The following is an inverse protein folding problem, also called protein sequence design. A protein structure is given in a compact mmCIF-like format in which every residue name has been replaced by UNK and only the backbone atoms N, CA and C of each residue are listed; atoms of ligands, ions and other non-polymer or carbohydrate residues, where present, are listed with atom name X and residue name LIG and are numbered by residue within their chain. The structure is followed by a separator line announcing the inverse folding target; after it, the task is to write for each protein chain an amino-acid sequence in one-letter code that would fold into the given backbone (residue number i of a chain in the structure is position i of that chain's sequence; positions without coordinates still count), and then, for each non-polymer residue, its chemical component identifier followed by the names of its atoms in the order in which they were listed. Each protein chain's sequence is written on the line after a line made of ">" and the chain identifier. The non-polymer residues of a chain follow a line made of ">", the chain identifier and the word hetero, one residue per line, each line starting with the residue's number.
data_IF_961323053460
#
_entry.id   IF_961323053460
#
_cell.length_a   1.000
_cell.length_b   1.000
_cell.length_c   1.000
_cell.angle_alpha   90.00
_cell.angle_beta   90.00
_cell.angle_gamma   90.00
#
_symmetry.space_group_name_H-M   'P 1'
#
loop_
_entity.id
_entity.type
_entity.pdbx_description
1 polymer ?
#
# COMPACT_ATOMS: atom_id res chain seq x y z
N UNK A 1 -6.87 -9.12 -5.42
CA UNK A 1 -6.55 -7.94 -5.58
C UNK A 1 -6.28 -8.14 -8.02
N UNK A 2 -6.04 -9.02 -8.38
CA UNK A 2 -5.68 -9.28 -10.00
C UNK A 2 -6.96 -8.74 -10.57
N UNK A 3 -8.55 -9.25 -10.11
CA UNK A 3 -9.95 -8.63 -10.40
C UNK A 3 -9.82 -7.20 -10.50
N UNK A 4 -9.26 -6.37 -9.86
CA UNK A 4 -8.83 -4.76 -9.48
C UNK A 4 -8.18 -4.31 -10.31
N UNK A 5 -7.07 -5.07 -10.69
CA UNK A 5 -6.39 -4.18 -11.14
C UNK A 5 -6.63 -4.40 -12.70
N UNK A 6 -7.11 -5.83 -12.95
CA UNK A 6 -8.17 -5.92 -14.40
C UNK A 6 -9.09 -4.67 -14.65
N UNK A 7 -9.93 -4.15 -13.92
CA UNK A 7 -10.89 -3.27 -14.09
C UNK A 7 -10.14 -1.91 -14.42
N UNK A 8 -9.20 -2.14 -13.71
CA UNK A 8 -7.94 -0.23 -13.93
C UNK A 8 -7.27 -0.46 -14.96
N UNK A 9 -7.11 -1.53 -15.80
CA UNK A 9 -6.01 -2.24 -16.71
C UNK A 9 -5.57 -0.72 -17.99
N UNK A 10 -6.97 -0.65 -18.97
CA UNK A 10 -7.13 0.31 -20.09
C UNK A 10 -6.89 2.09 -19.64
N UNK A 11 -7.49 2.32 -18.31
CA UNK A 11 -7.01 3.70 -17.76
C UNK A 11 -5.58 3.58 -17.20
N UNK A 12 -4.83 2.67 -16.89
CA UNK A 12 -4.12 2.59 -16.20
C UNK A 12 -2.87 2.59 -17.48
N UNK A 13 -3.25 1.94 -18.39
CA UNK A 13 -2.12 1.48 -19.38
C UNK A 13 -2.19 3.50 -20.72
N UNK A 14 -3.18 3.79 -20.73
CA UNK A 14 -3.13 4.91 -21.06
C UNK A 14 -2.68 6.18 -20.39
N UNK A 15 -2.82 6.50 -18.40
CA UNK A 15 -2.01 7.21 -17.92
C UNK A 15 -0.55 6.93 -18.04
N UNK A 16 -0.12 5.69 -17.94
CA UNK A 16 1.48 5.27 -18.45
C UNK A 16 1.99 5.74 -20.11
N UNK A 17 1.11 5.07 -21.12
CA UNK A 17 1.28 5.43 -22.32
C UNK A 17 1.43 7.47 -22.24
N UNK A 18 0.62 8.24 -21.48
CA UNK A 18 0.33 9.29 -21.83
C UNK A 18 1.16 10.07 -20.81
N UNK A 19 2.25 9.58 -20.04
CA UNK A 19 3.00 10.01 -18.95
C UNK A 19 2.25 11.09 -17.68
N UNK A 20 1.31 10.91 -17.75
CA UNK A 20 0.32 11.10 -17.01
C UNK A 20 0.67 10.92 -15.47
N UNK A 21 1.59 11.45 -14.90
CA UNK A 21 2.36 10.79 -13.31
C UNK A 21 1.67 10.91 -12.33
N UNK A 22 1.01 12.34 -12.13
CA UNK A 22 -0.22 12.84 -10.77
C UNK A 22 -1.83 11.80 -11.51
N UNK A 23 -2.27 11.74 -12.76
CA UNK A 23 -3.66 10.80 -12.64
C UNK A 23 -2.92 9.31 -12.36
N UNK A 24 -2.15 8.84 -12.91
CA UNK A 24 -1.58 7.51 -12.26
C UNK A 24 -0.89 7.15 -11.14
N UNK A 25 -0.65 8.06 -10.47
CA UNK A 25 -0.50 8.44 -8.83
C UNK A 25 -1.52 7.82 -7.90
N UNK A 26 -2.70 8.91 -8.63
CA UNK A 26 -3.94 9.05 -7.52
C UNK A 26 -4.70 7.64 -8.04
N UNK A 27 -4.96 7.50 -9.46
CA UNK A 27 -5.45 5.67 -10.05
C UNK A 27 -4.75 4.41 -8.71
N UNK A 28 -3.42 4.42 -8.73
CA UNK A 28 -2.72 3.31 -7.77
C UNK A 28 -3.47 3.60 -6.65
N UNK A 29 -3.09 4.77 -5.84
CA UNK A 29 -3.40 5.03 -4.61
C UNK A 29 -5.23 4.44 -4.19
N UNK A 30 -5.31 4.77 -5.17
CA UNK A 30 -7.11 3.87 -5.06
C UNK A 30 -7.11 2.66 -5.45
N UNK A 31 -6.40 1.97 -6.32
CA UNK A 31 -6.30 0.74 -6.62
C UNK A 31 -5.76 -0.12 -5.11
N UNK A 32 -4.41 0.37 -4.60
CA UNK A 32 -4.11 -0.19 -3.68
C UNK A 32 -5.16 -0.07 -2.31
N UNK A 33 -5.44 1.03 -1.84
CA UNK A 33 -6.64 1.40 -0.69
C UNK A 33 -7.51 0.60 -0.74
N UNK A 34 -8.57 -0.04 -1.94
CA UNK A 34 -9.89 -1.18 -2.66
C UNK A 34 -9.31 -2.26 -2.16
N UNK A 35 -8.14 -2.75 -2.83
CA UNK A 35 -7.31 -4.06 -2.67
C UNK A 35 -6.47 -4.54 -1.15
N UNK A 36 -6.51 -3.66 -0.41
CA UNK A 36 -5.80 -3.62 0.84
C UNK A 36 -7.50 -3.96 1.88
N UNK A 37 -7.96 -3.15 1.53
CA UNK A 37 -9.90 -2.92 2.33
C UNK A 37 -10.19 -4.18 1.96
N UNK A 38 -10.16 -5.05 1.25
CA UNK A 38 -10.59 -6.05 0.52
C UNK A 38 -9.97 -7.44 1.33
N UNK A 39 -8.73 -7.26 1.13
CA UNK A 39 -7.74 -8.52 2.08
C UNK A 39 -7.67 -8.21 3.24
N UNK A 40 -8.16 -6.98 4.13
CA UNK A 40 -8.57 -6.41 5.41
C UNK A 40 -10.23 -7.30 6.03
N UNK A 41 -11.04 -7.49 4.68
CA UNK A 41 -12.34 -7.68 5.31
C UNK A 41 -12.49 -9.04 5.10
N UNK A 42 -11.42 -9.73 4.19
CA UNK A 42 -11.39 -11.25 4.43
C UNK A 42 -10.82 -11.84 5.48
N UNK A 43 -9.65 -11.05 5.86
CA UNK A 43 -8.85 -11.78 7.13
C UNK A 43 -9.96 -11.84 8.74
N UNK A 44 -11.14 -10.42 8.67
CA UNK A 44 -11.94 -10.86 9.39
C UNK A 44 -13.20 -11.81 9.51
N UNK A 45 -13.58 -12.09 7.78
CA UNK A 45 -14.39 -13.34 7.77
C UNK A 45 -13.68 -14.29 8.37
N UNK A 46 -12.20 -14.64 8.35
CA UNK A 46 -11.68 -15.85 8.60
C UNK A 46 -11.20 -15.78 10.22
N UNK A 47 -11.77 -14.93 11.06
CA UNK A 47 -11.46 -14.55 12.21
C UNK A 47 -9.85 -14.14 12.70
N UNK A 48 -9.05 -13.52 11.73
CA UNK A 48 -7.99 -13.65 12.04
C UNK A 48 -7.32 -12.05 12.36
N UNK A 49 -6.55 -11.94 13.11
CA UNK A 49 -5.96 -10.31 12.93
C UNK A 49 -5.47 -9.84 11.53
N UNK A 50 -5.73 -8.56 11.50
CA UNK A 50 -5.68 -8.13 10.22
C UNK A 50 -4.12 -7.76 9.83
N UNK A 51 -3.24 -7.80 10.54
CA UNK A 51 -2.09 -7.34 10.84
C UNK A 51 -1.28 -9.19 10.54
N UNK A 52 -2.16 -10.08 10.65
CA UNK A 52 -1.26 -11.46 10.59
C UNK A 52 -1.86 -12.22 9.25
N UNK A 53 -3.15 -11.22 8.55
CA UNK A 53 -3.63 -12.02 6.98
C UNK A 53 -2.74 -10.86 6.15
N UNK A 54 -2.46 -9.93 6.30
CA UNK A 54 -1.94 -8.32 5.34
C UNK A 54 -0.46 -8.23 5.17
N UNK A 55 0.28 -9.45 5.04
CA UNK A 55 1.76 -8.93 4.64
C UNK A 55 1.87 -8.53 3.48
N UNK A 56 1.93 -7.29 4.05
CA UNK A 56 1.89 -6.57 2.55
C UNK A 56 0.95 -6.20 1.33
N UNK A 57 1.20 -5.39 0.67
CA UNK A 57 0.35 -5.43 -0.87
C UNK A 57 1.22 -4.74 -2.03
N UNK A 58 2.59 -5.83 -2.84
CA UNK A 58 3.26 -4.99 -3.60
C UNK A 58 2.67 -5.30 -5.19
N UNK A 59 2.69 -4.35 -5.89
CA UNK A 59 1.98 -4.57 -7.32
C UNK A 59 3.52 -3.86 -8.02
N UNK A 60 3.89 -4.94 -9.48
CA UNK A 60 4.42 -4.35 -9.87
C UNK A 60 3.67 -4.25 -11.66
N UNK A 61 3.65 -2.75 -12.12
CA UNK A 61 2.98 -3.23 -13.73
C UNK A 61 4.18 -2.33 -15.11
N UNK A 62 4.42 -3.55 -16.13
CA UNK A 62 5.55 -3.33 -16.71
C UNK A 62 4.78 -3.46 -18.13
N UNK A 63 4.90 -2.30 -18.97
CA UNK A 63 4.45 -2.07 -19.84
C UNK A 63 4.53 -3.22 -21.05
N UNK A 64 4.00 -3.93 -22.12
CA UNK A 64 4.02 -4.76 -23.19
C UNK A 64 4.50 -3.70 -23.92
N UNK A 65 4.10 -2.59 -24.21
CA UNK A 65 4.75 -1.85 -25.39
C UNK A 65 5.92 -1.41 -25.35
N UNK A 66 7.18 -2.11 -25.82
CA UNK A 66 8.54 -1.12 -26.02
C UNK A 66 8.61 0.27 -25.57
N UNK A 67 8.02 1.34 -26.64
CA UNK A 67 7.81 2.59 -26.84
C UNK A 67 7.44 3.10 -25.10
N UNK A 68 6.85 2.56 -24.01
CA UNK A 68 6.32 2.81 -22.95
C UNK A 68 7.42 2.39 -22.11
N UNK A 69 8.15 3.25 -21.55
CA UNK A 69 9.20 3.07 -21.04
C UNK A 69 9.06 3.44 -19.26
N UNK A 70 7.75 3.62 -19.02
CA UNK A 70 7.51 3.88 -17.40
C UNK A 70 7.06 2.39 -17.08
N UNK A 71 7.88 2.42 -15.75
CA UNK A 71 7.77 0.94 -15.27
C UNK A 71 7.41 1.12 -14.24
N UNK A 72 6.37 0.82 -13.67
CA UNK A 72 6.16 1.42 -11.89
C UNK A 72 5.71 0.13 -10.95
N UNK A 73 6.13 0.61 -9.65
CA UNK A 73 5.91 -0.49 -8.55
C UNK A 73 4.97 0.46 -7.47
N UNK A 74 4.03 0.01 -6.62
CA UNK A 74 3.53 0.20 -5.61
C UNK A 74 2.89 -0.44 -4.82
N UNK A 75 2.79 -0.03 -3.79
CA UNK A 75 2.54 -1.25 -2.58
C UNK A 75 2.09 -0.41 -1.15
N UNK A 76 2.39 -1.56 -0.22
CA UNK A 76 1.91 -0.88 1.09
C UNK A 76 2.93 -2.16 1.88
N UNK A 77 3.27 -1.90 3.24
CA UNK A 77 3.94 -2.88 4.17
C UNK A 77 5.04 -3.28 3.76
N UNK A 78 6.11 -4.38 4.95
CA UNK A 78 7.28 -3.96 5.22
C UNK A 78 8.07 -5.01 4.30
N UNK A 79 7.40 -5.29 2.49
CA UNK A 79 8.15 -6.08 1.22
C UNK A 79 9.44 -5.00 0.63
N UNK A 80 10.64 -6.25 0.42
CA UNK A 80 11.72 -5.32 -0.41
C UNK A 80 11.25 -5.09 -2.22
N UNK A 81 11.62 -4.08 -3.09
CA UNK A 81 11.65 -5.10 -4.42
C UNK A 81 12.88 -4.85 -4.81
N UNK A 82 13.62 -5.57 -5.35
CA UNK A 82 15.13 -5.81 -5.78
C UNK A 82 15.12 -6.34 -7.10
N UNK A 83 15.97 -5.76 -7.68
CA UNK A 83 16.15 -6.19 -9.15
C UNK A 83 17.36 -6.90 -9.43
N UNK A 84 17.14 -8.29 -9.56
CA UNK A 84 18.35 -9.10 -10.63
C UNK A 84 19.25 -8.41 -11.62
N UNK A 85 20.20 -7.72 -12.29
CA UNK A 85 21.16 -7.50 -12.91
C UNK A 85 22.60 -7.82 -12.88
N UNK A 86 22.54 -8.49 -13.49
CA UNK A 86 24.06 -8.98 -13.83
C UNK A 86 24.71 -9.79 -12.62
N UNK A 87 23.73 -10.45 -12.11
CA UNK A 87 24.19 -11.64 -11.10
C UNK A 87 23.70 -10.82 -9.61
N UNK A 88 23.43 -9.61 -10.08
CA UNK A 88 23.18 -8.91 -8.58
C UNK A 88 21.94 -8.68 -7.96
N UNK A 89 21.58 -8.53 -7.13
CA UNK A 89 20.76 -8.09 -6.54
C UNK A 89 20.53 -6.73 -6.04
N UNK A 90 19.31 -6.11 -6.88
CA UNK A 90 19.38 -4.40 -6.48
C UNK A 90 18.15 -4.06 -5.94
N UNK A 91 18.68 -3.33 -4.68
CA UNK A 91 17.07 -2.92 -3.49
C UNK A 91 16.64 -1.73 -4.64
N UNK A 92 15.39 -1.55 -5.04
CA UNK A 92 14.52 -0.52 -5.91
C UNK A 92 14.00 0.38 -5.25
N UNK A 93 13.43 -0.20 -3.77
CA UNK A 93 12.49 0.52 -2.58
C UNK A 93 13.06 2.26 -2.93
N UNK A 94 12.29 2.71 -3.16
CA UNK A 94 12.43 4.49 -2.83
C UNK A 94 11.99 4.93 -1.30
N UNK A 95 13.66 5.27 -0.71
CA UNK A 95 13.70 5.38 0.58
C UNK A 95 12.93 6.48 0.74
N UNK A 96 11.47 5.81 1.62
CA UNK A 96 11.04 6.49 1.86
C UNK A 96 11.24 6.77 3.68
N UNK A 97 11.15 8.42 4.17
CA UNK A 97 11.84 8.97 5.43
C UNK A 97 10.53 7.95 6.37
N UNK A 98 11.04 7.41 7.54
CA UNK A 98 10.51 7.26 8.81
C UNK A 98 9.13 7.82 8.82
N UNK A 99 8.04 7.83 8.57
CA UNK A 99 6.92 8.55 8.82
C UNK A 99 6.55 7.76 10.68
N UNK A 100 6.74 9.34 11.40
CA UNK A 100 6.51 9.15 12.60
C UNK A 100 5.11 8.06 13.06
N UNK A 101 5.16 6.88 13.88
CA UNK A 101 4.21 6.06 14.54
C UNK A 101 3.86 6.87 15.44
N UNK A 102 2.67 7.50 15.03
CA UNK A 102 1.63 7.76 15.80
C UNK A 102 1.50 7.19 16.74
N UNK A 103 1.79 7.07 18.30
CA UNK A 103 1.69 6.80 19.52
C UNK A 103 0.98 6.77 19.76
N UNK A 104 -0.16 5.36 19.54
CA UNK A 104 -1.08 4.86 20.40
C UNK A 104 -1.24 5.36 21.67
N UNK A 105 -1.78 6.84 21.47
CA UNK A 105 -2.21 7.33 23.00
C UNK A 105 -3.56 6.87 23.51
N UNK A 106 -3.21 5.73 24.42
CA UNK A 106 -3.91 5.20 25.54
C UNK A 106 -4.01 5.71 26.45
N UNK A 107 -4.76 6.51 27.19
CA UNK A 107 -5.05 7.42 28.44
C UNK A 107 -5.20 5.84 29.33
N UNK A 108 -3.79 6.05 29.96
CA UNK A 108 -4.11 4.65 31.12
C UNK A 108 -4.11 5.59 32.12
N UNK A 109 -5.31 5.19 32.77
CA UNK A 109 -5.13 5.73 34.40
C UNK A 109 -5.58 7.03 35.21
N UNK A 110 -7.01 6.70 35.18
CA UNK A 110 -7.33 6.24 36.66
C UNK A 110 -7.28 7.46 38.58
N UNK A 111 -8.05 8.17 38.68
CA UNK A 111 -8.05 8.54 39.84
C UNK A 111 -9.37 8.60 40.65
N UNK A 112 -10.13 8.49 41.03
CA UNK A 112 -11.19 8.45 41.73
C UNK A 112 -11.25 9.20 43.01
N UNK A 113 -12.21 10.12 43.03
CA UNK A 113 -12.73 10.79 44.38
C UNK A 113 -13.53 11.47 44.14
N UNK A 114 -15.18 10.74 44.84
CA UNK A 114 -15.94 11.42 45.09
C UNK A 114 -16.63 12.16 46.53
N UNK A 115 -17.15 13.07 47.09
CA UNK A 115 -17.90 14.14 46.78
C UNK A 115 -17.50 15.35 48.08
N UNK A 116 -17.89 16.23 47.96
CA UNK A 116 -18.42 17.25 49.08
C UNK A 116 -17.67 18.17 49.60
N UNK A 117 -18.41 19.23 49.43
CA UNK A 117 -18.25 20.39 50.70
C UNK A 117 -17.99 21.91 49.99
N UNK A 118 -19.15 22.99 50.64
CA UNK A 118 -18.15 24.48 50.21
C UNK A 118 -19.43 25.09 49.68
#
# INVERSE_FOLDING_TARGET
>A
VAEAVGRAHVRLAEDIREGRRGALKSGLHRLTGRSYGKLRARAAELGLQPAAYTSGLRCLLLPVDPACRTRVFFGVGGGGLFRLRDGEWQDLEPSVPAQPQAADGSPAGSGAVLPGQG
#
